data_IF_926039518927
#
_entry.id   IF_926039518927
#
_cell.length_a   1.000
_cell.length_b   1.000
_cell.length_c   1.000
_cell.angle_alpha   90.00
_cell.angle_beta   90.00
_cell.angle_gamma   90.00
#
_symmetry.space_group_name_H-M   'P 1'
#
loop_
_entity.id
_entity.type
_entity.pdbx_description
1 polymer ?
#
# COMPACT_ATOMS: atom_id res chain seq x y z
N UNK A 1 -13.14 7.27 5.69
CA UNK A 1 -12.75 7.33 4.47
C UNK A 1 -11.69 8.66 4.26
N UNK A 2 -11.79 9.66 4.23
CA UNK A 2 -11.57 11.19 3.92
C UNK A 2 -10.27 11.27 4.92
N UNK A 3 -9.92 10.60 6.28
CA UNK A 3 -8.65 11.02 6.98
C UNK A 3 -7.72 9.91 6.49
N UNK A 4 -8.22 9.13 5.80
CA UNK A 4 -6.83 7.89 5.03
C UNK A 4 -6.33 8.97 4.19
N UNK A 5 -7.22 9.26 3.50
CA UNK A 5 -6.87 10.26 1.88
C UNK A 5 -6.34 11.51 2.26
N UNK A 6 -6.36 12.00 3.70
CA UNK A 6 -5.61 12.89 3.98
C UNK A 6 -4.02 12.50 4.41
N UNK A 7 -4.14 11.67 4.95
CA UNK A 7 -2.93 11.58 5.72
C UNK A 7 -2.00 10.49 4.22
N UNK A 8 -2.42 9.93 2.94
CA UNK A 8 -1.99 9.90 2.40
C UNK A 8 -1.07 10.17 0.93
N UNK A 9 -1.84 11.52 1.05
CA UNK A 9 -1.85 12.99 0.65
C UNK A 9 -0.51 13.42 0.89
N UNK A 10 -0.50 13.77 2.44
CA UNK A 10 0.44 14.69 3.40
C UNK A 10 2.03 13.66 3.09
N UNK A 11 1.81 12.27 2.89
CA UNK A 11 3.04 11.22 3.43
C UNK A 11 3.70 11.71 1.83
N UNK A 12 2.67 11.61 0.58
CA UNK A 12 3.03 11.41 -0.86
C UNK A 12 3.38 12.72 -1.08
N UNK A 13 2.88 13.80 -0.57
CA UNK A 13 3.69 14.98 -0.66
C UNK A 13 5.07 15.95 -0.31
N UNK A 14 5.30 14.48 0.56
CA UNK A 14 6.39 15.11 1.51
C UNK A 14 7.40 13.98 0.35
N UNK A 15 6.90 12.42 0.47
CA UNK A 15 8.13 11.80 0.02
C UNK A 15 8.20 11.77 -1.58
N UNK A 16 7.22 12.27 -2.84
CA UNK A 16 7.32 11.98 -3.88
C UNK A 16 8.56 13.22 -4.42
N UNK A 17 8.39 14.81 -3.60
CA UNK A 17 9.68 15.76 -3.97
C UNK A 17 10.76 15.73 -3.46
N UNK A 18 11.21 14.95 -2.82
CA UNK A 18 12.42 14.24 -2.18
C UNK A 18 12.78 12.97 -3.39
N UNK A 19 12.23 12.30 -3.31
CA UNK A 19 12.56 11.30 -4.35
C UNK A 19 12.88 11.49 -5.84
N UNK A 20 11.80 12.85 -6.09
CA UNK A 20 12.29 13.47 -7.47
C UNK A 20 14.01 14.15 -7.55
N UNK A 21 13.77 14.86 -5.88
CA UNK A 21 15.40 15.29 -5.76
C UNK A 21 16.52 14.83 -5.73
N UNK A 22 16.67 13.50 -5.56
CA UNK A 22 17.50 12.46 -5.44
C UNK A 22 17.59 11.45 -6.78
N UNK A 23 17.06 12.02 -7.59
CA UNK A 23 16.87 11.64 -9.15
C UNK A 23 16.39 9.96 -9.17
N UNK A 24 15.94 9.44 -7.97
CA UNK A 24 15.54 7.95 -8.00
C UNK A 24 14.61 8.00 -8.48
N UNK A 25 14.49 7.86 -9.95
CA UNK A 25 13.34 7.05 -11.03
C UNK A 25 12.78 6.05 -10.69
N UNK A 26 13.68 5.17 -10.23
CA UNK A 26 13.38 3.97 -9.82
C UNK A 26 12.58 3.40 -8.91
N UNK A 27 13.42 4.29 -7.94
CA UNK A 27 12.13 4.05 -6.44
C UNK A 27 10.87 4.69 -6.19
N UNK A 28 11.13 5.84 -7.02
CA UNK A 28 9.40 6.47 -7.28
C UNK A 28 8.92 5.91 -7.98
N UNK A 29 8.86 5.20 -9.31
CA UNK A 29 7.87 4.08 -10.11
C UNK A 29 7.80 2.94 -9.08
N UNK A 30 8.40 2.65 -8.21
CA UNK A 30 8.21 1.29 -7.33
C UNK A 30 7.04 1.88 -5.87
N UNK A 31 7.41 3.04 -5.36
CA UNK A 31 6.82 3.47 -4.13
C UNK A 31 5.61 3.79 -4.70
N UNK A 32 5.28 4.67 -6.04
CA UNK A 32 3.46 4.97 -6.56
C UNK A 32 3.16 3.41 -7.02
N UNK A 33 3.83 2.39 -7.45
CA UNK A 33 2.87 1.43 -7.86
C UNK A 33 2.57 0.75 -6.35
N UNK A 34 3.63 0.99 -5.65
CA UNK A 34 3.23 0.51 -4.17
C UNK A 34 1.98 1.22 -3.08
N UNK A 35 2.30 2.41 -3.17
CA UNK A 35 1.14 3.55 -2.60
C UNK A 35 0.37 4.01 -3.20
N UNK A 36 -0.34 3.13 -4.67
CA UNK A 36 -1.46 3.19 -5.34
C UNK A 36 -2.11 1.49 -4.75
N UNK A 37 -1.39 0.65 -4.38
CA UNK A 37 -1.98 -0.84 -4.07
C UNK A 37 -2.09 -0.95 -2.37
N UNK A 38 -1.41 0.18 -1.56
CA UNK A 38 -1.80 0.94 -0.18
C UNK A 38 -2.87 1.62 -0.09
N UNK A 39 -3.34 2.25 -1.07
CA UNK A 39 -4.27 2.96 -1.43
C UNK A 39 -5.85 2.44 -1.35
N UNK A 40 -5.35 1.53 -2.52
CA UNK A 40 -6.94 0.84 -3.38
C UNK A 40 -7.23 -0.30 -1.81
N UNK A 41 -6.11 -0.95 -1.69
CA UNK A 41 -6.32 -1.97 -0.58
C UNK A 41 -7.38 -0.82 0.90
N UNK A 42 -6.47 -0.16 1.77
CA UNK A 42 -6.99 0.66 2.76
C UNK A 42 -8.37 1.22 2.49
N UNK A 43 -8.45 1.53 1.56
CA UNK A 43 -10.19 1.84 0.78
C UNK A 43 -10.87 0.83 0.71
N UNK A 44 -10.62 -0.30 0.29
CA UNK A 44 -11.56 -1.58 0.60
C UNK A 44 -11.64 -2.40 1.76
N UNK A 45 -10.60 -1.86 2.39
CA UNK A 45 -10.47 -2.16 4.63
C UNK A 45 -11.87 -1.46 4.94
N UNK A 46 -11.72 0.33 4.45
CA UNK A 46 -12.25 1.18 5.15
C UNK A 46 -14.18 1.21 4.28
N UNK A 47 -13.97 0.33 3.66
CA UNK A 47 -15.33 -0.22 2.98
C UNK A 47 -16.50 -1.42 3.14
N UNK A 48 -15.73 -1.76 4.67
CA UNK A 48 -16.35 -3.30 5.03
C UNK A 48 -15.66 -4.25 4.08
N UNK A 49 -14.90 -3.96 3.27
CA UNK A 49 -14.96 -5.41 1.95
C UNK A 49 -14.32 -6.29 2.47
N UNK A 50 -14.58 -7.73 2.50
CA UNK A 50 -13.83 -8.52 3.50
C UNK A 50 -13.12 -9.17 2.09
N UNK A 51 -11.97 -8.12 2.68
CA UNK A 51 -10.64 -8.31 1.52
C UNK A 51 -9.74 -9.31 2.64
N UNK A 52 -9.21 -10.56 1.86
CA UNK A 52 -8.22 -11.56 3.15
C UNK A 52 -7.17 -10.51 3.61
N UNK A 53 -7.26 -10.87 5.08
CA UNK A 53 -5.45 -10.44 5.91
C UNK A 53 -4.33 -10.76 5.34
N UNK A 54 -3.12 -9.77 4.91
CA UNK A 54 -2.12 -10.67 4.40
C UNK A 54 -1.37 -11.36 5.15
N UNK A 55 -2.10 -11.70 6.53
CA UNK A 55 -1.75 -12.53 7.44
C UNK A 55 -2.56 -14.14 7.37
N UNK A 56 -4.00 -14.22 6.95
CA UNK A 56 -4.19 -15.22 6.50
C UNK A 56 -3.90 -15.42 5.12
N UNK A 57 -3.64 -14.96 4.49
CA UNK A 57 -2.68 -15.35 3.01
C UNK A 57 -1.74 -16.18 3.10
N UNK A 58 -0.82 -15.64 4.22
CA UNK A 58 0.54 -16.21 4.90
C UNK A 58 0.01 -17.87 5.40
N UNK A 59 -0.87 -17.41 6.92
CA UNK A 59 -1.36 -18.79 6.91
C UNK A 59 -1.85 -19.72 6.29
N UNK A 60 -2.87 -18.98 4.94
CA UNK A 60 -3.17 -20.20 4.08
C UNK A 60 -2.35 -20.67 2.98
N UNK A 61 -1.11 -20.39 2.90
CA UNK A 61 0.10 -20.50 1.81
C UNK A 61 0.56 -21.56 2.75
N UNK A 62 1.13 -21.34 4.01
CA UNK A 62 1.79 -22.05 5.13
C UNK A 62 1.07 -23.13 5.30
N UNK A 63 -0.04 -23.17 5.76
CA UNK A 63 -0.76 -24.47 5.55
C UNK A 63 -1.11 -25.50 4.82
N UNK A 64 -0.91 -24.81 3.71
CA UNK A 64 -0.62 -26.26 2.24
C UNK A 64 0.50 -26.34 1.68
N UNK A 65 1.64 -25.69 2.12
CA UNK A 65 2.63 -26.12 2.63
C UNK A 65 3.19 -27.38 3.01
N UNK A 66 2.61 -27.10 4.57
CA UNK A 66 3.12 -28.27 5.38
C UNK A 66 1.78 -29.29 5.41
N UNK A 67 1.19 -29.96 4.57
CA UNK A 67 0.09 -30.54 4.19
C UNK A 67 0.51 -31.76 3.38
#
# INVERSE_FOLDING_TARGET
>A
MVGLWLVMILIALYQVPRLLREQQRRTLLVFGFIWLLVTVYGSLVLNDVPVPRPTDVIYAFFDKFMK
#
